data_IF_080528749317
#
_entry.id   IF_080528749317
#
_cell.length_a   1.000
_cell.length_b   1.000
_cell.length_c   1.000
_cell.angle_alpha   90.00
_cell.angle_beta   90.00
_cell.angle_gamma   90.00
#
_symmetry.space_group_name_H-M   'P 1'
#
loop_
_entity.id
_entity.type
_entity.pdbx_description
1 polymer ?
#
# COMPACT_ATOMS: atom_id res chain seq x y z
N UNK A 1 -32.05 -5.62 -15.03
CA UNK A 1 -31.81 -4.86 -13.54
C UNK A 1 -31.28 -5.55 -12.66
N UNK A 2 -29.91 -4.96 -11.72
CA UNK A 2 -29.17 -6.00 -10.50
C UNK A 2 -29.44 -7.18 -10.56
N UNK A 3 -28.58 -7.21 -9.52
CA UNK A 3 -27.05 -7.40 -9.31
C UNK A 3 -26.34 -9.00 -8.53
N UNK A 4 -25.45 -9.20 -8.83
CA UNK A 4 -25.29 -10.57 -8.10
C UNK A 4 -23.48 -10.78 -8.90
N UNK A 5 -22.65 -10.76 -7.90
CA UNK A 5 -22.77 -11.18 -6.37
C UNK A 5 -21.90 -9.73 -5.81
N UNK A 6 -22.78 -9.00 -4.87
CA UNK A 6 -22.10 -8.15 -3.43
C UNK A 6 -21.09 -8.87 -2.46
N UNK A 7 -19.86 -8.37 -2.58
CA UNK A 7 -19.59 -8.57 -1.24
C UNK A 7 -18.81 -10.07 -0.44
N UNK A 8 -18.08 -10.63 -0.23
CA UNK A 8 -17.68 -10.97 1.01
C UNK A 8 -16.00 -10.79 0.95
N UNK A 9 -15.53 -9.30 0.50
CA UNK A 9 -13.63 -9.76 0.48
C UNK A 9 -13.30 -9.02 1.75
N UNK A 10 -13.52 -9.63 2.59
CA UNK A 10 -13.16 -9.84 4.19
C UNK A 10 -12.70 -11.16 4.79
N UNK A 11 -12.18 -11.87 4.28
CA UNK A 11 -11.44 -12.67 5.34
C UNK A 11 -9.82 -12.99 5.05
N UNK A 12 -8.99 -11.88 5.10
CA UNK A 12 -7.93 -11.84 5.82
C UNK A 12 -7.15 -10.33 6.40
N UNK A 13 -8.31 -9.90 6.59
CA UNK A 13 -7.70 -8.54 7.53
C UNK A 13 -7.78 -8.52 8.69
N UNK A 14 -8.24 -9.42 9.48
CA UNK A 14 -7.87 -9.64 10.47
C UNK A 14 -6.03 -9.98 11.11
N UNK A 15 -6.22 -10.94 10.26
CA UNK A 15 -4.58 -11.85 10.58
C UNK A 15 -3.61 -10.86 10.05
N UNK A 16 -3.70 -10.24 8.68
CA UNK A 16 -3.12 -9.32 8.02
C UNK A 16 -2.82 -8.11 9.23
N UNK A 17 -3.90 -8.01 9.57
CA UNK A 17 -3.45 -6.22 11.00
C UNK A 17 -2.81 -6.84 12.22
N UNK A 18 -3.09 -8.24 11.93
CA UNK A 18 -2.56 -8.28 13.48
C UNK A 18 -0.94 -8.55 13.74
N UNK A 19 -0.71 -9.11 12.37
CA UNK A 19 0.55 -9.69 11.57
C UNK A 19 1.39 -8.32 11.58
N UNK A 20 0.58 -7.01 10.93
CA UNK A 20 1.23 -5.78 10.87
C UNK A 20 1.51 -5.01 12.25
N UNK A 21 0.76 -5.23 13.18
CA UNK A 21 0.59 -4.71 14.29
C UNK A 21 2.15 -5.02 15.27
N UNK A 22 1.98 -6.48 15.03
CA UNK A 22 3.13 -7.23 15.58
C UNK A 22 4.80 -6.75 14.58
N UNK A 23 4.55 -6.75 13.60
CA UNK A 23 6.08 -6.39 12.75
C UNK A 23 6.13 -4.26 12.57
N UNK A 24 5.38 -3.53 12.89
CA UNK A 24 5.18 -2.33 12.77
C UNK A 24 6.50 -1.73 13.39
N UNK A 25 6.50 -2.40 15.40
CA UNK A 25 7.51 -1.52 16.09
C UNK A 25 9.13 -2.00 15.55
N UNK A 26 8.94 -3.08 14.67
CA UNK A 26 10.78 -3.30 13.72
C UNK A 26 10.65 -2.80 12.81
N UNK A 27 9.76 -1.55 12.24
CA UNK A 27 9.78 -0.37 11.13
C UNK A 27 10.30 -0.01 11.49
N UNK A 28 11.81 0.78 10.49
CA UNK A 28 12.32 1.89 10.14
C UNK A 28 11.56 2.92 9.98
N UNK A 29 11.54 4.59 10.07
CA UNK A 29 11.17 5.41 10.51
C UNK A 29 10.02 5.38 9.05
N UNK A 30 10.60 5.41 7.77
CA UNK A 30 10.28 5.84 6.63
C UNK A 30 9.17 4.20 6.31
N UNK A 31 9.59 3.08 6.77
CA UNK A 31 8.46 2.07 6.50
C UNK A 31 7.34 2.50 7.10
N UNK A 32 7.51 2.70 8.33
CA UNK A 32 6.36 2.96 9.11
C UNK A 32 5.13 4.06 8.32
N UNK A 33 6.26 5.42 8.18
CA UNK A 33 5.53 6.21 7.24
C UNK A 33 4.62 6.18 6.04
N UNK A 34 5.49 5.44 5.02
CA UNK A 34 4.95 4.66 3.94
C UNK A 34 3.41 3.85 4.21
N UNK A 35 4.07 2.99 5.06
CA UNK A 35 2.73 1.87 5.05
C UNK A 35 1.43 2.40 5.83
N UNK A 36 1.77 3.50 6.66
CA UNK A 36 0.57 4.11 7.56
C UNK A 36 0.06 5.16 6.58
N UNK A 37 1.06 5.66 5.14
CA UNK A 37 0.36 6.41 4.34
C UNK A 37 -0.66 5.56 3.23
N UNK A 38 -0.47 4.58 3.24
CA UNK A 38 -0.93 3.61 1.87
C UNK A 38 -2.16 3.14 3.17
N UNK A 39 -1.97 2.66 4.43
CA UNK A 39 -3.38 2.05 5.24
C UNK A 39 -4.61 3.85 4.99
N UNK A 40 -4.41 4.71 5.10
CA UNK A 40 -5.14 5.84 5.33
C UNK A 40 -5.58 5.99 3.73
N UNK A 41 -4.88 5.58 2.70
CA UNK A 41 -5.25 5.76 1.53
C UNK A 41 -6.63 4.25 1.05
N UNK A 42 -6.64 3.96 2.12
CA UNK A 42 -7.79 2.62 1.71
C UNK A 42 -7.45 1.75 0.69
N UNK A 43 -8.78 1.34 -0.25
CA UNK A 43 -8.67 0.93 -1.16
C UNK A 43 -8.38 1.64 -2.66
N UNK A 44 -7.94 2.96 -2.51
CA UNK A 44 -7.91 3.87 -3.49
C UNK A 44 -6.12 3.34 -3.74
N UNK A 45 -5.71 3.54 -2.48
CA UNK A 45 -3.90 2.95 -2.47
C UNK A 45 -3.24 4.47 -3.27
N UNK A 46 -2.18 4.00 -3.24
CA UNK A 46 -1.06 4.59 -3.69
C UNK A 46 -0.13 3.71 -4.41
N UNK A 47 0.26 4.85 -6.21
CA UNK A 47 1.55 4.35 -6.50
C UNK A 47 2.55 4.97 -5.94
N UNK A 48 4.16 4.49 -5.66
CA UNK A 48 5.58 5.26 -5.45
C UNK A 48 5.63 6.67 -5.04
N UNK A 49 5.04 6.78 -6.82
CA UNK A 49 5.37 8.34 -7.05
C UNK A 49 4.25 9.26 -6.09
N UNK A 50 2.36 8.96 -5.96
CA UNK A 50 1.93 9.55 -5.10
C UNK A 50 2.23 9.68 -3.95
N UNK A 51 2.75 7.83 -3.32
CA UNK A 51 3.53 7.97 -2.04
C UNK A 51 4.50 8.99 -1.41
N UNK A 52 5.46 9.01 -2.23
CA UNK A 52 6.50 10.20 -1.87
C UNK A 52 6.23 11.38 -2.36
N UNK A 53 4.80 12.02 -2.88
CA UNK A 53 4.52 13.34 -2.75
C UNK A 53 3.94 13.74 -1.48
N UNK A 54 3.05 12.41 -1.04
CA UNK A 54 2.36 12.54 -0.31
C UNK A 54 2.93 12.76 1.03
N UNK A 55 4.60 12.14 1.45
CA UNK A 55 5.01 12.38 2.32
C UNK A 55 6.28 12.85 2.51
N UNK A 56 6.24 14.26 1.36
CA UNK A 56 7.05 15.48 0.65
C UNK A 56 8.46 14.72 0.74
N UNK A 57 8.78 13.42 0.04
CA UNK A 57 10.30 12.72 0.10
C UNK A 57 10.38 12.27 -1.75
N UNK A 58 11.77 12.21 -1.35
CA UNK A 58 12.16 11.63 -3.00
C UNK A 58 11.55 10.02 -3.07
N UNK A 59 11.20 9.92 -4.70
CA UNK A 59 10.37 8.69 -4.95
C UNK A 59 11.70 7.82 -4.48
N UNK A 60 12.96 7.52 -4.97
CA UNK A 60 14.01 6.57 -4.77
C UNK A 60 13.96 6.19 -3.08
N UNK A 61 14.11 7.53 -2.20
CA UNK A 61 13.93 6.72 -0.86
C UNK A 61 12.13 5.99 -0.44
N UNK A 62 11.52 6.26 -1.83
CA UNK A 62 9.94 5.28 -0.98
C UNK A 62 10.55 4.43 -1.78
N UNK A 63 10.43 4.01 -2.82
CA UNK A 63 10.12 2.79 -3.80
C UNK A 63 11.51 1.92 -3.07
N UNK A 64 11.67 1.64 -2.45
CA UNK A 64 12.56 0.26 -1.78
C UNK A 64 11.59 -0.06 -0.60
N UNK A 65 10.74 0.88 0.15
CA UNK A 65 9.96 0.74 1.39
C UNK A 65 8.84 0.00 0.58
N UNK A 66 8.12 0.52 -0.57
CA UNK A 66 7.29 -0.15 -0.80
C UNK A 66 7.21 -1.79 -1.08
N UNK A 67 8.32 -1.90 -1.78
CA UNK A 67 9.01 -3.57 -1.87
C UNK A 67 9.25 -4.68 -0.77
N UNK A 68 9.91 -3.39 0.44
CA UNK A 68 10.32 -3.96 1.73
C UNK A 68 8.97 -4.18 3.01
N UNK A 69 7.83 -3.18 2.72
CA UNK A 69 6.20 -3.59 3.38
C UNK A 69 6.19 -4.72 2.39
N UNK A 70 5.64 -4.77 0.82
CA UNK A 70 5.23 -6.12 0.56
C UNK A 70 5.75 -7.72 0.64
N UNK A 71 7.18 -7.52 0.93
CA UNK A 71 8.03 -8.44 1.47
C UNK A 71 7.51 -8.85 2.07
N UNK A 72 7.44 -7.80 3.94
CA UNK A 72 7.19 -8.58 5.04
C UNK A 72 5.46 -8.62 5.07
N UNK A 73 4.43 -8.25 3.50
CA UNK A 73 3.57 -8.93 3.91
C UNK A 73 2.12 -7.75 4.47
N UNK A 74 2.80 -6.39 4.48
CA UNK A 74 1.82 -5.47 5.20
C UNK A 74 1.12 -4.36 4.14
N UNK A 75 1.63 -4.63 2.86
CA UNK A 75 1.03 -3.68 1.50
C UNK A 75 0.86 -4.98 0.65
N UNK A 76 -0.16 -4.94 -0.65
CA UNK A 76 -0.21 -5.99 -1.62
C UNK A 76 -0.72 -4.69 -2.58
N UNK A 77 -0.50 -5.60 -3.94
CA UNK A 77 -0.84 -4.82 -5.05
C UNK A 77 -2.23 -4.59 -5.10
N UNK A 78 -3.03 -3.83 -5.87
CA UNK A 78 -4.44 -3.93 -5.71
C UNK A 78 -4.78 -4.20 -7.12
N UNK A 79 -3.95 -4.89 -8.15
CA UNK A 79 -4.35 -4.61 -9.25
C UNK A 79 -4.89 -3.82 -10.12
N UNK A 80 -5.02 -2.50 -9.24
CA UNK A 80 -4.81 -1.13 -10.02
C UNK A 80 -3.40 -0.69 -10.95
N UNK A 81 -3.50 0.15 -11.84
CA UNK A 81 -2.52 0.80 -12.48
C UNK A 81 -2.78 2.08 -12.34
N UNK A 82 -2.06 2.96 -12.51
CA UNK A 82 -1.91 4.67 -12.69
C UNK A 82 -0.47 5.52 -13.13
N UNK A 83 -0.73 6.23 -13.95
CA UNK A 83 0.37 6.54 -14.72
C UNK A 83 0.71 7.21 -13.66
N UNK A 84 2.33 7.15 -14.01
CA UNK A 84 3.43 7.89 -12.99
C UNK A 84 4.01 9.28 -13.52
N UNK A 85 4.75 10.10 -12.82
CA UNK A 85 5.74 11.42 -13.48
C UNK A 85 5.69 11.10 -14.67
N UNK A 86 6.63 10.19 -15.40
CA UNK A 86 7.17 9.49 -16.74
C UNK A 86 6.11 9.12 -17.56
N UNK A 87 4.51 9.09 -16.92
CA UNK A 87 3.74 8.79 -17.68
C UNK A 87 3.75 7.44 -17.74
N UNK A 88 4.33 6.52 -17.29
CA UNK A 88 4.31 4.97 -17.21
C UNK A 88 3.68 4.52 -15.83
N UNK A 89 2.94 3.25 -16.43
CA UNK A 89 2.01 2.49 -15.81
C UNK A 89 2.91 2.19 -14.32
N UNK A 90 2.52 2.72 -13.31
CA UNK A 90 3.04 2.21 -11.63
C UNK A 90 2.10 1.23 -10.83
N UNK A 91 2.35 0.23 -9.98
CA UNK A 91 1.47 -0.67 -9.35
C UNK A 91 0.81 0.40 -8.22
N UNK A 92 -0.50 0.34 -8.41
CA UNK A 92 -1.27 0.86 -6.93
C UNK A 92 -1.29 0.02 -5.71
N UNK A 93 -0.59 0.32 -4.18
CA UNK A 93 -0.39 -0.65 -3.11
C UNK A 93 -1.52 0.02 -2.15
N UNK A 94 -1.84 -1.16 -1.77
CA UNK A 94 -2.93 -0.73 -0.29
C UNK A 94 -2.65 -1.71 0.46
N UNK A 95 -3.29 -1.37 1.62
CA UNK A 95 -2.99 -2.17 2.89
C UNK A 95 -3.22 -3.87 2.81
N UNK A 96 -2.41 -4.63 3.15
CA UNK A 96 -2.69 -5.97 3.22
C UNK A 96 -4.05 -6.60 3.91
#
# INVERSE_FOLDING_TARGET
MSTYPDAPGHRNAETSIAAADAIAPKLGRLQRMSERAIRDAGENGLTADELAARLDMDRWSIQPRTSELRRKGLIRDSGQRRPNCTGKLAIVWVGA
#
